data_IF_923390659779
#
_entry.id   IF_923390659779
#
_cell.length_a   1.000
_cell.length_b   1.000
_cell.length_c   1.000
_cell.angle_alpha   90.00
_cell.angle_beta   90.00
_cell.angle_gamma   90.00
#
_symmetry.space_group_name_H-M   'P 1'
#
loop_
_entity.id
_entity.type
_entity.pdbx_description
1 polymer ?
#
# COMPACT_ATOMS: atom_id res chain seq x y z
N UNK A 1 13.11 33.75 -0.11
CA UNK A 1 12.87 32.16 0.81
C UNK A 1 12.27 30.81 0.09
N UNK A 2 13.47 30.60 0.71
CA UNK A 2 13.70 28.84 0.05
C UNK A 2 13.14 28.39 0.90
N UNK A 3 11.67 27.13 -0.03
CA UNK A 3 10.89 26.12 0.93
C UNK A 3 11.33 25.11 0.26
N UNK A 4 12.69 25.02 0.75
CA UNK A 4 13.28 23.74 0.97
C UNK A 4 12.53 22.80 1.69
N UNK A 5 12.34 21.35 1.02
CA UNK A 5 11.82 19.74 1.13
C UNK A 5 11.07 19.94 2.40
N UNK A 6 9.40 19.67 2.47
CA UNK A 6 9.00 19.43 3.23
C UNK A 6 9.09 17.75 2.98
N UNK A 7 10.14 17.21 2.81
CA UNK A 7 10.00 15.21 2.58
C UNK A 7 9.09 15.41 3.98
N UNK A 8 7.98 14.61 3.74
CA UNK A 8 7.24 14.15 4.99
C UNK A 8 8.05 12.79 5.33
N UNK A 9 9.09 12.62 6.36
CA UNK A 9 9.67 11.35 6.79
C UNK A 9 8.82 10.46 7.04
N UNK A 10 7.24 10.39 6.95
CA UNK A 10 6.56 9.19 7.66
C UNK A 10 5.44 8.63 6.02
N UNK A 11 5.98 9.08 4.41
CA UNK A 11 5.58 8.52 3.34
C UNK A 11 6.09 7.04 3.34
N UNK A 12 5.36 6.33 3.22
CA UNK A 12 5.34 4.76 3.28
C UNK A 12 7.00 4.69 2.16
N UNK A 13 8.04 4.09 3.03
CA UNK A 13 9.68 4.51 2.49
C UNK A 13 9.12 3.40 1.21
N UNK A 14 10.19 3.74 -0.25
CA UNK A 14 9.80 2.80 -1.49
C UNK A 14 9.94 1.44 -1.03
N UNK A 15 9.16 0.99 -1.06
CA UNK A 15 8.94 -0.60 -1.58
C UNK A 15 10.49 -0.98 -1.73
N UNK A 16 11.20 -1.54 -1.12
CA UNK A 16 12.45 -2.50 -1.54
C UNK A 16 11.77 -3.49 -2.23
N UNK A 17 12.49 -3.39 -3.05
CA UNK A 17 12.07 -4.72 -4.24
C UNK A 17 11.58 -5.58 -3.59
N UNK A 18 10.51 -6.13 -3.46
CA UNK A 18 10.31 -8.15 -3.45
C UNK A 18 10.35 -8.67 -2.27
N UNK A 19 9.67 -8.27 -1.02
CA UNK A 19 8.73 -8.89 0.06
C UNK A 19 7.54 -9.00 -0.09
N UNK A 20 6.35 -9.87 -1.23
CA UNK A 20 4.82 -9.56 -0.45
C UNK A 20 4.82 -10.56 -0.04
N UNK A 21 3.96 -10.07 0.90
CA UNK A 21 3.44 -10.82 2.31
C UNK A 21 2.42 -11.69 1.66
N UNK A 22 2.70 -13.15 1.77
CA UNK A 22 1.41 -13.75 1.30
C UNK A 22 0.45 -13.84 2.84
N UNK A 23 -0.84 -14.22 3.10
CA UNK A 23 -1.51 -15.18 4.04
C UNK A 23 -1.62 -16.43 3.43
N UNK A 24 -1.97 -16.82 4.83
CA UNK A 24 -1.42 -18.51 4.95
C UNK A 24 -2.65 -19.18 3.50
N UNK A 25 -3.39 -18.60 3.28
CA UNK A 25 -4.68 -18.96 2.60
C UNK A 25 -3.76 -19.00 0.84
N UNK A 26 -3.09 -18.20 0.64
CA UNK A 26 -2.50 -17.46 -0.47
C UNK A 26 -1.28 -18.40 -1.04
N UNK A 27 -0.86 -19.79 0.07
CA UNK A 27 0.42 -20.17 -0.43
C UNK A 27 0.24 -20.91 -2.12
N UNK A 28 -0.82 -20.68 -2.95
CA UNK A 28 -0.75 -21.48 -3.81
C UNK A 28 -0.02 -20.20 -4.84
N UNK A 29 -0.34 -19.02 -4.33
CA UNK A 29 0.31 -17.98 -5.20
C UNK A 29 1.20 -17.49 -4.98
N UNK A 30 2.21 -17.69 -3.94
CA UNK A 30 3.49 -17.67 -3.48
C UNK A 30 4.16 -18.69 -3.95
N UNK A 31 4.09 -19.82 -3.90
CA UNK A 31 4.84 -20.68 -5.09
C UNK A 31 4.80 -20.66 -6.41
N UNK A 32 3.64 -19.98 -7.08
CA UNK A 32 3.46 -19.53 -8.84
C UNK A 32 4.34 -17.72 -8.80
N UNK A 33 4.51 -16.94 -8.03
CA UNK A 33 5.36 -15.77 -7.84
C UNK A 33 6.99 -16.57 -7.19
N UNK A 34 7.17 -17.35 -6.83
CA UNK A 34 8.69 -17.70 -6.45
C UNK A 34 9.19 -18.92 -7.80
N UNK A 35 8.40 -19.22 -8.47
CA UNK A 35 8.79 -19.87 -9.50
C UNK A 35 8.96 -18.95 -10.91
N UNK A 36 7.99 -17.92 -10.85
CA UNK A 36 7.86 -16.45 -11.80
C UNK A 36 9.48 -16.05 -11.74
N UNK A 37 9.36 -15.72 -10.87
CA UNK A 37 10.92 -14.68 -10.08
C UNK A 37 12.38 -15.37 -10.73
N UNK A 38 12.27 -17.05 -10.52
CA UNK A 38 13.82 -17.81 -10.52
C UNK A 38 13.08 -18.45 -11.81
N UNK A 39 12.33 -17.95 -13.23
CA UNK A 39 12.50 -18.32 -14.45
C UNK A 39 12.72 -16.65 -15.05
N UNK A 40 12.52 -15.48 -14.39
CA UNK A 40 13.09 -14.57 -14.50
C UNK A 40 14.64 -14.17 -14.65
N UNK A 41 15.30 -14.59 -13.35
CA UNK A 41 16.61 -14.78 -13.26
C UNK A 41 17.49 -16.11 -13.90
N UNK A 42 16.52 -16.84 -14.24
CA UNK A 42 17.00 -17.34 -15.40
C UNK A 42 17.48 -16.75 -16.65
N UNK A 43 16.17 -16.37 -17.49
CA UNK A 43 16.22 -15.52 -18.26
C UNK A 43 17.46 -14.61 -18.29
N UNK A 44 17.67 -13.42 -17.43
CA UNK A 44 18.84 -12.70 -17.36
C UNK A 44 20.17 -13.66 -17.57
N UNK A 45 19.93 -14.87 -16.54
CA UNK A 45 21.76 -15.21 -16.67
C UNK A 45 22.21 -16.21 -17.61
N UNK A 46 21.13 -16.54 -18.45
CA UNK A 46 21.20 -17.79 -19.50
C UNK A 46 21.12 -16.98 -20.85
N UNK A 47 20.48 -15.55 -20.67
CA UNK A 47 19.97 -15.28 -22.12
C UNK A 47 18.90 -15.65 -22.79
N UNK A 48 18.25 -16.88 -22.62
CA UNK A 48 17.64 -17.58 -23.17
C UNK A 48 15.86 -16.98 -22.77
N UNK A 49 15.61 -16.76 -24.23
CA UNK A 49 13.99 -15.63 -24.43
C UNK A 49 13.14 -16.59 -23.27
N UNK A 50 12.74 -16.68 -22.43
CA UNK A 50 11.63 -17.29 -21.44
C UNK A 50 10.41 -16.51 -21.69
N UNK A 51 10.11 -15.53 -22.33
CA UNK A 51 8.88 -14.93 -22.30
C UNK A 51 7.39 -15.26 -22.49
N UNK A 52 7.83 -16.91 -22.95
CA UNK A 52 6.50 -17.46 -23.22
C UNK A 52 6.07 -18.26 -21.94
N UNK A 53 6.93 -18.49 -21.36
CA UNK A 53 6.92 -19.29 -19.82
C UNK A 53 6.24 -18.26 -19.00
N UNK A 54 7.07 -16.90 -18.61
CA UNK A 54 6.37 -16.00 -18.20
C UNK A 54 5.01 -15.69 -18.22
N UNK A 55 4.61 -15.36 -19.39
CA UNK A 55 3.80 -15.22 -19.43
C UNK A 55 2.12 -16.35 -19.46
N UNK A 56 3.04 -17.19 -19.55
CA UNK A 56 1.87 -18.54 -18.98
C UNK A 56 2.17 -18.69 -17.43
N UNK A 57 2.94 -18.45 -16.38
CA UNK A 57 2.99 -18.06 -15.08
C UNK A 57 1.93 -17.07 -14.74
N UNK A 58 2.00 -15.93 -15.67
CA UNK A 58 1.16 -14.58 -14.86
C UNK A 58 -0.02 -14.96 -15.31
N UNK A 59 -0.67 -15.48 -16.80
CA UNK A 59 -2.00 -16.22 -16.72
C UNK A 59 -2.50 -17.00 -15.82
N UNK A 60 -1.51 -17.91 -15.20
CA UNK A 60 -1.43 -18.60 -14.04
C UNK A 60 -2.67 -18.26 -12.84
N UNK A 61 -1.17 -17.48 -12.04
CA UNK A 61 -1.46 -16.97 -10.85
C UNK A 61 -2.75 -15.67 -11.32
N UNK A 62 -3.20 -15.27 -12.14
CA UNK A 62 -4.60 -14.62 -12.65
C UNK A 62 -5.43 -15.10 -12.47
N UNK A 63 -5.33 -16.59 -12.99
CA UNK A 63 -6.49 -17.64 -13.16
C UNK A 63 -6.67 -18.02 -11.14
N UNK A 64 -5.44 -18.09 -10.69
CA UNK A 64 -5.51 -18.64 -9.23
C UNK A 64 -5.90 -17.59 -8.13
N UNK A 65 -5.88 -16.32 -8.80
CA UNK A 65 -5.87 -15.44 -7.75
C UNK A 65 -7.87 -15.20 -7.82
N UNK A 66 -8.22 -15.16 -9.14
CA UNK A 66 -9.49 -15.01 -9.05
C UNK A 66 -10.34 -16.33 -8.63
N UNK A 67 -9.59 -17.42 -8.88
CA UNK A 67 -10.52 -18.58 -7.86
C UNK A 67 -10.31 -18.85 -6.44
N UNK A 68 -9.10 -18.11 -5.61
CA UNK A 68 -9.23 -18.15 -4.24
C UNK A 68 -9.85 -16.91 -3.90
N UNK A 69 -9.96 -16.13 -4.50
CA UNK A 69 -10.83 -14.72 -4.14
C UNK A 69 -12.31 -14.91 -4.25
N UNK A 70 -12.70 -15.41 -5.44
CA UNK A 70 -14.17 -15.72 -5.66
C UNK A 70 -14.97 -16.64 -4.15
N UNK A 71 -13.75 -17.19 -3.69
CA UNK A 71 -14.50 -18.16 -2.21
C UNK A 71 -13.87 -17.94 -0.94
N UNK A 72 -13.79 -16.52 -0.47
CA UNK A 72 -13.23 -16.40 0.57
C UNK A 72 -14.57 -16.61 2.29
N UNK A 73 -13.78 -17.22 2.77
CA UNK A 73 -14.15 -17.50 4.07
C UNK A 73 -14.53 -16.31 4.70
N UNK A 74 -15.52 -16.11 5.51
CA UNK A 74 -15.38 -14.79 6.68
C UNK A 74 -14.52 -14.85 7.39
N UNK A 75 -13.55 -15.57 7.97
CA UNK A 75 -12.30 -15.31 8.35
C UNK A 75 -11.12 -14.72 7.26
N UNK A 76 -11.15 -15.47 6.35
CA UNK A 76 -10.41 -14.89 5.25
C UNK A 76 -10.54 -13.42 4.98
N UNK A 77 -11.45 -13.11 4.59
CA UNK A 77 -12.01 -11.56 4.63
C UNK A 77 -11.90 -10.84 5.87
N UNK A 78 -11.50 -11.03 6.64
CA UNK A 78 -10.80 -10.28 7.89
C UNK A 78 -9.76 -10.20 7.82
N UNK A 79 -8.92 -11.42 7.24
CA UNK A 79 -7.46 -11.42 7.30
C UNK A 79 -6.72 -10.51 6.16
N UNK A 80 -7.72 -10.23 5.16
CA UNK A 80 -7.06 -9.46 3.75
C UNK A 80 -7.49 -8.13 4.50
N UNK A 81 -8.75 -7.49 5.05
CA UNK A 81 -8.62 -6.53 4.85
C UNK A 81 -7.66 -6.16 6.41
N UNK A 82 -6.91 -7.19 7.03
CA UNK A 82 -6.09 -6.02 7.77
C UNK A 82 -4.30 -7.02 7.57
N UNK A 83 -4.32 -6.99 6.18
CA UNK A 83 -3.08 -7.03 5.33
C UNK A 83 -2.32 -5.74 5.84
N UNK A 84 -0.79 -6.56 6.19
CA UNK A 84 0.32 -5.87 6.87
C UNK A 84 0.49 -4.68 6.12
N UNK A 85 0.65 -4.92 4.07
CA UNK A 85 0.74 -4.13 3.23
C UNK A 85 -0.04 -3.50 3.38
N UNK A 86 -1.80 -3.53 3.55
CA UNK A 86 -2.79 -2.55 3.14
C UNK A 86 -2.55 -1.36 3.30
N UNK A 87 -2.32 -0.19 2.40
CA UNK A 87 -2.14 1.31 2.40
C UNK A 87 -2.89 2.12 3.53
N UNK A 88 -2.77 2.87 3.77
CA UNK A 88 -3.55 4.02 4.77
C UNK A 88 -3.84 5.03 4.10
N UNK A 89 -4.15 5.94 4.85
CA UNK A 89 -4.89 7.22 4.46
C UNK A 89 -4.23 7.81 3.47
N UNK A 90 -3.05 8.13 3.86
CA UNK A 90 -1.55 8.81 3.32
C UNK A 90 -1.03 7.74 2.33
N UNK A 91 -1.25 7.15 2.06
CA UNK A 91 -1.00 6.33 0.75
C UNK A 91 -2.04 6.29 -0.04
N UNK A 92 -3.04 6.08 -0.01
CA UNK A 92 -4.14 7.09 -0.45
C UNK A 92 -4.62 7.78 -1.60
N UNK A 93 -3.83 9.16 -0.45
CA UNK A 93 -3.95 10.65 -1.17
C UNK A 93 -2.61 10.90 -1.76
N UNK A 94 -1.65 10.15 -1.56
CA UNK A 94 -0.42 10.17 -2.38
C UNK A 94 -0.92 9.86 -3.80
N UNK A 95 -1.94 8.08 -3.73
CA UNK A 95 -1.90 7.87 -5.04
C UNK A 95 -3.01 8.35 -5.82
N UNK A 96 -3.96 9.05 -5.04
CA UNK A 96 -5.12 9.60 -5.43
C UNK A 96 -5.09 10.95 -6.20
N UNK A 97 -4.45 11.87 -5.33
CA UNK A 97 -4.32 13.47 -5.60
C UNK A 97 -3.20 14.15 -6.58
N UNK A 98 -3.49 14.75 -7.36
CA UNK A 98 -2.74 15.70 -7.86
C UNK A 98 -1.64 15.90 -7.28
N UNK A 99 -0.13 16.04 -7.88
CA UNK A 99 1.32 15.86 -7.22
C UNK A 99 1.37 16.69 -6.44
N UNK A 100 1.96 17.25 -5.24
CA UNK A 100 2.11 18.13 -4.61
C UNK A 100 0.59 18.83 -4.04
N UNK A 101 -0.50 18.80 -4.53
CA UNK A 101 -1.68 19.10 -4.29
C UNK A 101 -2.32 19.14 -2.75
N UNK A 102 -1.73 18.29 -1.82
CA UNK A 102 -2.23 17.98 -0.16
C UNK A 102 -1.78 18.91 0.83
N UNK A 103 -2.60 19.42 1.50
CA UNK A 103 -2.22 20.68 2.09
C UNK A 103 -2.90 19.86 3.61
N UNK A 104 -1.87 19.30 4.28
CA UNK A 104 -2.54 19.00 5.48
C UNK A 104 -3.04 20.47 6.45
N UNK A 105 -4.79 20.22 7.33
CA UNK A 105 -4.69 20.99 8.06
C UNK A 105 -4.83 20.64 9.65
N UNK A 106 -4.12 20.62 10.14
CA UNK A 106 -3.73 20.38 11.77
C UNK A 106 -4.48 21.04 12.55
N UNK A 107 -4.89 20.01 13.65
CA UNK A 107 -5.65 20.78 14.74
C UNK A 107 -5.75 22.68 15.28
N UNK A 108 -6.32 22.80 14.98
CA UNK A 108 -7.10 24.05 15.26
C UNK A 108 -6.85 24.77 16.48
N UNK A 109 -6.94 26.32 16.52
CA UNK A 109 -6.54 26.93 17.50
C UNK A 109 -6.90 26.55 19.25
N UNK A 110 -8.26 25.65 19.32
CA UNK A 110 -8.72 25.45 20.76
C UNK A 110 -8.16 24.23 21.04
N UNK A 111 -7.52 23.15 20.61
CA UNK A 111 -7.49 21.98 21.25
C UNK A 111 -6.24 21.60 20.61
N UNK A 112 -6.03 20.08 20.92
CA UNK A 112 -4.59 19.33 20.26
C UNK A 112 -4.94 18.95 18.71
N UNK A 113 -3.96 18.64 17.68
CA UNK A 113 -3.87 18.08 16.70
C UNK A 113 -3.96 16.54 17.00
N UNK A 114 -5.02 15.98 16.19
CA UNK A 114 -5.36 14.33 16.34
C UNK A 114 -4.48 13.99 15.29
N UNK A 115 -3.27 12.95 15.93
CA UNK A 115 -2.31 12.52 15.18
C UNK A 115 -3.18 11.14 14.80
N UNK A 116 -4.09 10.74 15.00
CA UNK A 116 -5.07 9.43 14.71
C UNK A 116 -5.90 9.95 13.02
N UNK A 117 -6.43 10.92 12.98
CA UNK A 117 -6.45 11.50 12.16
C UNK A 117 -6.13 12.77 11.60
N UNK A 118 -6.02 12.48 10.30
CA UNK A 118 -6.09 13.18 8.88
C UNK A 118 -6.92 13.61 8.14
N UNK A 119 -6.37 15.01 8.21
CA UNK A 119 -7.32 15.65 7.05
C UNK A 119 -6.69 17.08 6.40
N UNK A 120 -7.30 17.18 5.35
CA UNK A 120 -6.58 18.30 4.39
C UNK A 120 -7.33 18.24 3.04
N UNK A 121 -7.00 19.96 2.21
CA UNK A 121 -7.44 20.30 0.97
C UNK A 121 -6.43 19.69 0.22
N UNK A 122 -7.10 18.80 -0.89
CA UNK A 122 -5.96 18.21 -2.17
C UNK A 122 -6.91 18.77 -3.12
N UNK A 123 -6.30 18.28 -4.53
CA UNK A 123 -6.51 18.04 -5.76
C UNK A 123 -6.75 16.91 -6.27
N UNK A 124 -7.59 16.64 -6.84
CA UNK A 124 -7.60 15.02 -7.85
C UNK A 124 -8.11 15.61 -9.19
N UNK A 125 -7.54 15.35 -10.22
CA UNK A 125 -8.00 15.88 -11.75
C UNK A 125 -8.56 17.72 -11.68
N UNK A 126 -7.68 18.00 -10.89
CA UNK A 126 -8.04 19.60 -11.47
C UNK A 126 -9.41 20.04 -9.89
N UNK A 127 -10.01 19.13 -9.75
CA UNK A 127 -11.12 19.75 -8.71
C UNK A 127 -10.21 19.75 -7.38
N UNK A 128 -11.13 20.90 -6.22
CA UNK A 128 -10.44 20.79 -5.12
C UNK A 128 -11.14 20.00 -4.19
N UNK A 129 -10.73 19.04 -3.41
CA UNK A 129 -11.37 18.13 -2.74
C UNK A 129 -11.21 18.50 -0.94
N UNK A 130 -12.37 17.74 -0.19
CA UNK A 130 -11.15 17.80 0.97
C UNK A 130 -11.36 16.27 1.72
N UNK A 131 -10.16 15.63 2.02
CA UNK A 131 -10.20 14.58 2.71
C UNK A 131 -9.58 14.27 3.79
N UNK A 132 -10.50 13.58 4.17
CA UNK A 132 -10.47 13.05 5.83
C UNK A 132 -10.52 11.45 5.86
N UNK A 133 -9.37 10.89 7.02
CA UNK A 133 -9.32 9.82 7.53
C UNK A 133 -8.19 9.23 8.09
N UNK A 134 -8.40 8.11 8.94
CA UNK A 134 -7.56 7.44 9.60
C UNK A 134 -6.65 6.56 9.50
N UNK A 135 -5.37 7.03 10.30
CA UNK A 135 -3.78 7.03 10.05
C UNK A 135 -3.40 5.97 11.37
N UNK A 136 -3.08 4.80 10.94
CA UNK A 136 -3.00 3.97 11.67
C UNK A 136 -1.17 4.13 12.32
N UNK A 137 -0.22 3.93 11.24
CA UNK A 137 0.82 3.59 11.47
C UNK A 137 1.48 2.28 10.67
N UNK A 138 2.43 2.36 10.17
CA UNK A 138 2.98 0.97 9.38
C UNK A 138 3.54 0.54 10.34
N UNK A 139 4.94 0.83 11.59
CA UNK A 139 5.36 0.63 12.77
C UNK A 139 5.23 0.44 13.71
N UNK A 140 5.64 -0.03 15.08
CA UNK A 140 5.48 0.20 16.48
C UNK A 140 5.21 1.37 17.00
N UNK A 141 6.38 2.28 16.83
CA UNK A 141 6.28 3.62 16.86
C UNK A 141 5.25 4.54 16.72
N UNK A 142 5.13 4.29 14.61
CA UNK A 142 4.05 5.09 14.18
C UNK A 142 2.71 5.08 14.76
N UNK A 143 2.52 3.40 15.54
CA UNK A 143 1.28 3.21 15.51
C UNK A 143 1.16 4.25 17.17
N UNK A 144 2.00 3.99 17.50
CA UNK A 144 2.00 4.57 18.96
C UNK A 144 1.42 5.94 18.76
N UNK A 145 2.34 6.94 17.80
CA UNK A 145 2.60 8.47 17.85
C UNK A 145 0.82 8.40 17.03
N UNK A 146 0.40 7.75 16.27
CA UNK A 146 -1.10 8.02 15.81
C UNK A 146 -2.07 7.04 16.63
N UNK A 147 -1.65 7.14 18.12
CA UNK A 147 -2.69 6.55 19.04
C UNK A 147 -3.30 5.44 18.40
N UNK A 148 -3.16 4.38 17.73
CA UNK A 148 -3.19 3.20 17.42
C UNK A 148 -4.56 3.20 15.98
N UNK A 149 -4.62 4.71 15.17
CA UNK A 149 -5.46 5.25 14.83
C UNK A 149 -7.09 5.54 15.21
N UNK A 150 -6.97 5.98 16.54
CA UNK A 150 -8.09 5.62 17.27
C UNK A 150 -7.86 7.36 17.92
N UNK A 151 -8.82 8.59 16.60
CA UNK A 151 -9.18 9.00 17.43
C UNK A 151 -9.27 9.79 19.16
N UNK A 152 -8.71 11.05 19.51
CA UNK A 152 -9.18 11.15 20.91
C UNK A 152 -10.31 12.65 21.26
#
# INVERSE_FOLDING_TARGET
MNFEHWTFPYICPPREKNMITFLEFEKPLAELYEQLEKTKEIEVISGIDATPTIREFEKKIEETRKQLYSNLTPWQKVLVSRHPERPYTLAYIEGMCDKDSFIELHGDRNVKDDKALVGGMASINGESVMIIGHQKGINTKMRQYRNFGMPN
#
